data_IF_593246296006
#
_entry.id   IF_593246296006
#
_cell.length_a   1.000
_cell.length_b   1.000
_cell.length_c   1.000
_cell.angle_alpha   90.00
_cell.angle_beta   90.00
_cell.angle_gamma   90.00
#
_symmetry.space_group_name_H-M   'P 1'
#
loop_
_entity.id
_entity.type
_entity.pdbx_description
1 polymer ?
#
# COMPACT_ATOMS: atom_id res chain seq x y z
N UNK A 1 -3.25 -6.65 -11.17
CA UNK A 1 -2.59 -6.88 -9.83
C UNK A 1 -2.04 -6.11 -8.67
N UNK A 2 -1.71 -6.31 -7.51
CA UNK A 2 -2.00 -4.64 -6.57
C UNK A 2 -0.65 -5.26 -5.90
N UNK A 3 0.22 -4.17 -5.22
CA UNK A 3 0.92 -4.90 -4.10
C UNK A 3 1.41 -3.91 -3.82
N UNK A 4 1.64 -3.58 -2.49
CA UNK A 4 1.73 -2.64 -1.28
C UNK A 4 3.07 -2.73 -0.77
N UNK A 5 3.83 -1.93 -0.94
CA UNK A 5 5.07 -2.56 -0.13
C UNK A 5 5.23 -1.02 1.45
N UNK A 6 6.31 -1.85 2.16
CA UNK A 6 6.38 -0.65 3.22
C UNK A 6 7.58 -0.34 3.04
N UNK A 7 8.66 0.25 3.19
CA UNK A 7 9.84 0.51 3.11
C UNK A 7 10.88 1.53 3.89
N UNK A 8 12.27 1.04 4.46
CA UNK A 8 13.07 2.20 5.33
C UNK A 8 12.98 3.04 4.78
N UNK A 9 13.92 4.04 5.77
CA UNK A 9 14.37 5.11 5.26
C UNK A 9 15.93 5.34 4.04
N UNK A 10 16.00 4.04 3.56
CA UNK A 10 17.15 3.39 2.68
C UNK A 10 16.58 2.82 1.36
N UNK A 11 14.90 2.67 1.23
CA UNK A 11 13.88 1.91 0.02
C UNK A 11 13.94 0.55 0.68
N UNK A 12 14.42 -0.06 1.43
CA UNK A 12 14.53 -1.13 1.82
C UNK A 12 12.95 -2.19 2.20
N UNK A 13 12.38 -2.60 1.90
CA UNK A 13 11.21 -3.63 1.74
C UNK A 13 11.24 -4.45 2.86
N UNK A 14 10.31 -3.46 4.28
CA UNK A 14 9.76 -4.09 5.86
C UNK A 14 8.80 -5.35 5.30
N UNK A 15 8.24 -4.85 4.66
CA UNK A 15 6.88 -5.63 4.50
C UNK A 15 6.06 -5.27 3.04
N UNK A 16 5.37 -6.31 2.17
CA UNK A 16 4.94 -6.73 0.76
C UNK A 16 4.04 -7.25 1.19
N UNK A 17 2.84 -6.94 0.75
CA UNK A 17 1.30 -7.33 0.33
C UNK A 17 1.03 -7.31 -1.33
N UNK A 18 1.22 -8.37 -1.43
CA UNK A 18 0.54 -8.95 -2.80
C UNK A 18 -0.68 -9.54 -3.10
N UNK A 19 -1.34 -9.77 -2.23
CA UNK A 19 -3.06 -10.38 -2.67
C UNK A 19 -3.86 -9.12 -2.19
N UNK A 20 -4.87 -9.04 -2.59
CA UNK A 20 -5.67 -8.19 -2.40
C UNK A 20 -6.43 -8.61 -0.97
N UNK A 21 -6.40 -9.69 -0.60
CA UNK A 21 -6.98 -10.20 0.55
C UNK A 21 -5.69 -9.67 1.94
N UNK A 22 -4.59 -9.84 1.99
CA UNK A 22 -3.19 -9.34 2.92
C UNK A 22 -3.68 -8.02 2.76
N UNK A 23 -4.33 -7.23 1.96
CA UNK A 23 -3.88 -5.79 1.75
C UNK A 23 -5.16 -5.46 2.77
N UNK A 24 -6.85 -6.45 2.27
CA UNK A 24 -7.54 -5.82 3.34
C UNK A 24 -7.80 -6.41 5.12
N UNK A 25 -7.18 -7.72 4.90
CA UNK A 25 -6.98 -7.65 6.05
C UNK A 25 -5.88 -6.87 7.18
N UNK A 26 -4.95 -6.65 6.71
CA UNK A 26 -3.62 -5.66 7.06
C UNK A 26 -4.01 -4.73 7.24
N UNK A 27 -5.28 -3.69 6.75
CA UNK A 27 -5.93 -2.55 6.78
C UNK A 27 -7.16 -2.41 7.15
N UNK A 28 -7.28 -3.75 8.00
CA UNK A 28 -7.98 -4.19 9.15
C UNK A 28 -9.87 -3.93 8.39
N UNK A 29 -9.89 -4.33 7.07
CA UNK A 29 -11.19 -4.37 6.36
C UNK A 29 -11.95 -3.32 6.24
N UNK A 30 -11.44 -1.66 6.59
CA UNK A 30 -11.73 -0.79 6.00
C UNK A 30 -12.04 -0.12 4.52
N UNK A 31 -11.04 -0.74 4.54
CA UNK A 31 -10.95 -0.76 2.60
C UNK A 31 -11.84 -1.51 1.80
N UNK A 32 -13.23 -1.24 1.89
CA UNK A 32 -14.11 -2.21 1.16
C UNK A 32 -14.19 -1.70 -0.35
N UNK A 33 -13.64 -2.18 -1.15
CA UNK A 33 -13.19 -2.07 -2.71
C UNK A 33 -14.01 -3.16 -3.72
N UNK A 34 -14.39 -2.32 -4.47
CA UNK A 34 -15.12 -3.41 -5.50
C UNK A 34 -14.54 -3.80 -6.44
N UNK A 35 -13.46 -2.96 -7.02
CA UNK A 35 -11.81 -2.96 -7.88
C UNK A 35 -10.82 -2.89 -7.03
N UNK A 36 -9.69 -3.00 -8.59
CA UNK A 36 -8.42 -2.89 -8.14
C UNK A 36 -8.07 -1.48 -8.08
N UNK A 37 -8.85 -0.43 -8.76
CA UNK A 37 -8.99 0.57 -8.77
C UNK A 37 -9.27 1.53 -7.90
N UNK A 38 -10.54 1.07 -7.42
CA UNK A 38 -10.79 1.68 -5.94
C UNK A 38 -10.26 1.22 -4.70
N UNK A 39 -9.38 0.13 -4.60
CA UNK A 39 -8.70 -0.39 -3.79
C UNK A 39 -7.31 0.71 -3.52
N UNK A 40 -6.64 1.05 -4.86
CA UNK A 40 -5.36 1.85 -4.90
C UNK A 40 -5.83 3.49 -4.50
N UNK A 41 -6.91 4.04 -4.97
CA UNK A 41 -7.23 5.12 -4.60
C UNK A 41 -7.82 5.38 -3.01
N UNK A 42 -8.36 4.32 -2.59
CA UNK A 42 -9.00 4.69 -1.21
C UNK A 42 -7.44 4.36 -0.49
N UNK A 43 -6.46 3.19 -0.27
CA UNK A 43 -5.03 2.95 0.33
C UNK A 43 -4.48 4.42 0.24
N UNK A 44 -4.77 5.24 -1.16
CA UNK A 44 -3.81 6.56 -1.71
C UNK A 44 -4.21 7.73 -0.37
N UNK A 45 -6.13 8.05 -0.18
CA UNK A 45 -6.60 8.95 0.64
C UNK A 45 -6.66 8.85 2.21
N UNK A 46 -7.30 7.52 2.22
CA UNK A 46 -7.57 7.11 3.50
C UNK A 46 -6.12 6.63 4.36
N UNK A 47 -5.30 5.83 4.17
CA UNK A 47 -4.41 5.66 4.45
C UNK A 47 -2.98 6.17 3.73
N UNK A 48 -3.01 7.48 3.38
CA UNK A 48 -1.64 8.38 3.00
C UNK A 48 -1.11 8.29 3.75
N UNK A 49 -1.30 8.04 5.33
CA UNK A 49 -0.34 7.96 6.01
C UNK A 49 -0.82 6.69 6.84
N UNK A 50 0.35 6.09 7.62
CA UNK A 50 0.35 4.74 7.98
C UNK A 50 0.96 4.43 9.09
N UNK A 51 0.52 3.79 10.06
CA UNK A 51 1.60 3.68 11.72
C UNK A 51 1.58 2.27 11.52
N UNK A 52 2.80 2.11 11.55
CA UNK A 52 3.58 0.47 11.70
C UNK A 52 4.80 0.34 12.76
N UNK A 53 4.19 -0.79 14.05
CA UNK A 53 5.68 -0.59 15.15
C UNK A 53 5.69 0.86 15.41
N UNK A 54 4.88 1.64 15.71
CA UNK A 54 5.21 3.10 16.27
C UNK A 54 5.76 4.09 15.25
N UNK A 55 6.06 3.33 13.86
CA UNK A 55 6.82 4.35 12.88
C UNK A 55 5.78 4.14 11.73
N UNK A 56 5.96 5.95 11.65
CA UNK A 56 5.06 6.50 10.43
C UNK A 56 5.29 6.48 9.04
N UNK A 57 4.61 5.56 8.15
CA UNK A 57 5.27 5.48 6.81
C UNK A 57 4.10 6.87 6.26
N UNK A 58 4.60 7.14 5.06
CA UNK A 58 4.11 7.81 3.83
C UNK A 58 3.52 7.27 2.78
N UNK A 59 2.33 7.41 2.11
CA UNK A 59 2.28 6.97 0.58
C UNK A 59 2.60 8.14 -0.19
N UNK A 60 3.99 7.71 -0.88
CA UNK A 60 4.29 8.53 -1.97
C UNK A 60 5.06 8.06 -3.35
N UNK A 61 4.60 6.57 -4.22
CA UNK A 61 4.61 6.54 -4.95
C UNK A 61 3.67 5.49 -5.19
N UNK A 62 2.88 5.35 -6.67
CA UNK A 62 1.82 4.68 -7.08
C UNK A 62 2.74 4.51 -8.62
N UNK A 63 3.22 3.06 -8.85
CA UNK A 63 3.78 2.97 -10.01
C UNK A 63 2.37 2.03 -11.19
N UNK A 64 1.83 2.01 -11.49
CA UNK A 64 0.91 1.39 -12.52
C UNK A 64 2.20 1.18 -14.03
N UNK A 65 2.11 -0.20 -13.66
CA UNK A 65 3.31 -0.91 -15.01
C UNK A 65 2.37 -1.06 -16.29
N UNK A 66 2.92 -1.46 -17.61
CA UNK A 66 2.14 -1.42 -18.70
C UNK A 66 1.70 -3.13 -18.75
N UNK A 67 1.73 -4.05 -17.73
CA UNK A 67 1.71 -4.84 -17.86
C UNK A 67 0.32 -5.16 -16.73
N UNK A 68 -0.51 -3.77 -16.52
CA UNK A 68 -1.37 -4.19 -15.04
C UNK A 68 -1.52 -4.42 -14.06
N UNK A 69 0.02 -4.21 -13.41
CA UNK A 69 0.29 -4.33 -11.73
C UNK A 69 0.85 -3.18 -11.61
N UNK A 70 0.39 -2.66 -10.66
CA UNK A 70 -0.26 -1.48 -9.50
C UNK A 70 0.92 -1.68 -8.26
N UNK A 71 2.07 -1.23 -8.11
CA UNK A 71 3.26 -0.80 -6.97
C UNK A 71 2.38 0.00 -5.98
N UNK A 72 1.98 0.40 -5.14
CA UNK A 72 1.99 1.42 -4.30
C UNK A 72 3.06 1.21 -2.96
N UNK A 73 3.97 2.19 -3.11
CA UNK A 73 5.27 2.44 -1.55
C UNK A 73 4.71 3.44 -0.35
N UNK A 74 4.58 2.94 0.96
CA UNK A 74 5.02 3.55 1.63
C UNK A 74 6.43 3.48 2.47
N UNK A 75 6.89 4.43 2.73
CA UNK A 75 8.33 4.69 3.00
C UNK A 75 8.03 5.16 4.28
N UNK A 76 9.15 5.60 5.12
CA UNK A 76 9.92 6.03 6.58
C UNK A 76 10.08 7.10 6.37
N UNK A 77 9.81 8.44 6.69
CA UNK A 77 10.30 9.52 6.30
C UNK A 77 11.27 9.39 8.04
#
# INVERSE_FOLDING_TARGET
MIEVNFLDARGTKILSLNTKEDIENFFENTVNCSSAQALVLDLMSKHYKYTLNGSEFYCHQTNINITGKTTINYSLV
#
